data_IF_235938648798
#
_entry.id   IF_235938648798
#
_cell.length_a   1.000
_cell.length_b   1.000
_cell.length_c   1.000
_cell.angle_alpha   90.00
_cell.angle_beta   90.00
_cell.angle_gamma   90.00
#
_symmetry.space_group_name_H-M   'P 1'
#
loop_
_entity.id
_entity.type
_entity.pdbx_description
1 polymer ?
#
# COMPACT_ATOMS: atom_id res chain seq x y z
N UNK A 1 -2.65 -45.78 4.56
CA UNK A 1 -4.02 -44.96 3.98
C UNK A 1 -3.33 -43.53 3.33
N UNK A 2 -3.14 -43.28 2.34
CA UNK A 2 -2.66 -41.92 1.35
C UNK A 2 -4.29 -41.42 1.98
N UNK A 3 -4.20 -40.09 2.92
CA UNK A 3 -5.04 -38.81 3.87
C UNK A 3 -5.40 -38.25 2.23
N UNK A 4 -5.74 -38.26 1.01
CA UNK A 4 -5.97 -37.11 0.07
C UNK A 4 -6.72 -36.15 1.09
N UNK A 5 -5.84 -34.81 1.01
CA UNK A 5 -6.56 -33.98 1.89
C UNK A 5 -7.81 -33.54 1.35
N UNK A 6 -8.81 -32.95 2.11
CA UNK A 6 -10.29 -32.82 1.82
C UNK A 6 -10.09 -31.48 1.38
N UNK A 7 -10.99 -31.24 0.23
CA UNK A 7 -11.47 -29.52 -0.46
C UNK A 7 -11.60 -28.59 0.92
N UNK A 8 -10.77 -27.69 0.77
CA UNK A 8 -10.65 -26.65 1.89
C UNK A 8 -12.51 -26.08 1.53
N UNK A 9 -13.18 -25.91 3.27
CA UNK A 9 -14.76 -24.63 2.90
C UNK A 9 -14.40 -23.53 1.96
N UNK A 10 -15.21 -23.08 1.51
CA UNK A 10 -15.46 -21.32 0.95
C UNK A 10 -14.60 -20.50 1.95
N UNK A 11 -15.23 -20.57 3.75
CA UNK A 11 -14.69 -19.93 4.62
C UNK A 11 -12.87 -20.00 4.76
N UNK A 12 -12.58 -21.05 5.09
CA UNK A 12 -11.34 -21.85 5.16
C UNK A 12 -10.45 -20.74 4.36
N UNK A 13 -10.71 -21.14 2.72
CA UNK A 13 -10.43 -20.25 1.45
C UNK A 13 -10.40 -18.68 1.94
N UNK A 14 -11.08 -17.94 2.23
CA UNK A 14 -11.70 -16.76 3.15
C UNK A 14 -10.70 -16.46 3.69
N UNK A 15 -10.35 -16.79 4.46
CA UNK A 15 -9.50 -17.00 5.43
C UNK A 15 -7.94 -16.73 5.31
N UNK A 16 -7.94 -18.05 4.61
CA UNK A 16 -6.33 -17.88 3.86
C UNK A 16 -6.14 -16.82 3.36
N UNK A 17 -7.22 -16.53 1.91
CA UNK A 17 -6.92 -14.82 1.40
C UNK A 17 -6.61 -14.13 1.94
N UNK A 18 -7.44 -13.71 3.15
CA UNK A 18 -7.50 -12.61 3.51
C UNK A 18 -5.86 -12.42 4.80
N UNK A 19 -5.56 -13.62 5.50
CA UNK A 19 -4.15 -13.71 5.96
C UNK A 19 -2.98 -13.40 5.41
N UNK A 20 -2.99 -14.14 3.82
CA UNK A 20 -1.59 -13.87 2.89
C UNK A 20 -1.62 -12.22 1.89
N UNK A 21 -3.63 -11.98 1.89
CA UNK A 21 -3.29 -10.64 1.87
C UNK A 21 -3.15 -9.51 2.45
N UNK A 22 -3.38 -9.83 3.76
CA UNK A 22 -2.93 -9.10 4.95
C UNK A 22 -1.41 -8.87 5.16
N UNK A 23 -0.83 -9.95 5.10
CA UNK A 23 0.74 -10.07 5.39
C UNK A 23 1.49 -9.16 4.32
N UNK A 24 1.30 -9.47 2.78
CA UNK A 24 1.80 -8.88 1.69
C UNK A 24 1.47 -7.33 1.57
N UNK A 25 0.68 -7.40 2.66
CA UNK A 25 -0.52 -5.47 2.63
C UNK A 25 1.13 -4.47 3.45
N UNK A 26 1.39 -5.50 4.94
CA UNK A 26 2.18 -5.44 6.10
C UNK A 26 3.59 -4.89 5.52
N UNK A 27 3.82 -5.82 4.44
CA UNK A 27 5.37 -5.57 3.88
C UNK A 27 5.61 -4.37 2.92
N UNK A 28 4.10 -3.98 2.45
CA UNK A 28 4.67 -3.29 0.95
C UNK A 28 4.30 -3.42 -0.34
N UNK A 29 4.48 -5.04 -0.32
CA UNK A 29 4.77 -5.68 -1.85
C UNK A 29 3.59 -6.06 -2.16
N UNK A 30 2.35 -5.05 -2.27
CA UNK A 30 1.26 -5.77 -2.81
C UNK A 30 1.20 -6.33 -4.44
N UNK A 31 2.13 -5.08 -5.17
CA UNK A 31 2.08 -4.78 -6.87
C UNK A 31 3.01 -6.07 -7.27
N UNK A 32 4.49 -5.80 -6.58
CA UNK A 32 5.19 -7.29 -6.57
C UNK A 32 4.84 -8.55 -6.65
N UNK A 33 3.98 -8.57 -5.34
CA UNK A 33 2.66 -10.14 -5.68
C UNK A 33 1.94 -10.65 -6.62
N UNK A 34 1.11 -9.19 -6.63
CA UNK A 34 0.05 -9.49 -8.04
C UNK A 34 1.14 -10.17 -9.17
N UNK A 35 2.03 -9.67 -9.62
CA UNK A 35 2.49 -9.90 -10.51
C UNK A 35 3.68 -11.11 -10.56
N UNK A 36 3.83 -11.74 -9.26
CA UNK A 36 4.64 -12.58 -9.02
C UNK A 36 3.45 -13.96 -9.32
N UNK A 37 2.46 -13.60 -9.04
CA UNK A 37 0.81 -14.57 -8.64
C UNK A 37 0.91 -15.00 -10.22
N UNK A 38 0.15 -13.35 -10.83
CA UNK A 38 0.34 -13.87 -12.25
C UNK A 38 1.37 -14.02 -13.65
N UNK A 39 2.32 -14.22 -13.47
CA UNK A 39 3.48 -14.97 -14.24
C UNK A 39 3.59 -16.89 -13.41
N UNK A 40 3.12 -16.60 -12.25
CA UNK A 40 2.97 -18.27 -11.85
C UNK A 40 1.73 -18.86 -11.26
N UNK A 41 0.80 -18.41 -12.26
CA UNK A 41 -0.79 -18.74 -12.31
C UNK A 41 -0.82 -20.27 -12.42
N UNK A 42 -0.05 -20.62 -14.11
CA UNK A 42 0.06 -22.04 -14.41
C UNK A 42 0.99 -22.78 -13.80
N UNK A 43 1.46 -22.69 -12.99
CA UNK A 43 2.40 -23.59 -12.00
C UNK A 43 1.81 -24.14 -10.84
N UNK A 44 0.52 -23.73 -10.83
CA UNK A 44 -0.24 -24.26 -10.24
C UNK A 44 -0.98 -25.42 -10.13
N UNK A 45 -0.46 -26.08 -11.07
CA UNK A 45 -0.40 -27.25 -11.67
C UNK A 45 0.45 -28.36 -10.97
N UNK A 46 2.05 -27.57 -11.34
CA UNK A 46 3.29 -28.13 -10.59
C UNK A 46 3.25 -28.23 -9.37
N UNK A 47 2.47 -27.50 -8.56
CA UNK A 47 2.38 -26.98 -7.11
C UNK A 47 2.54 -28.85 -6.61
N UNK A 48 1.89 -29.76 -6.48
CA UNK A 48 1.70 -30.42 -6.10
C UNK A 48 2.81 -31.84 -6.16
N UNK A 49 4.05 -31.29 -7.17
CA UNK A 49 5.29 -32.26 -7.07
C UNK A 49 6.26 -31.42 -6.34
N UNK A 50 5.95 -30.01 -6.56
CA UNK A 50 7.41 -29.15 -5.52
C UNK A 50 6.77 -29.09 -4.00
N UNK A 51 5.66 -29.63 -3.31
CA UNK A 51 5.38 -29.73 -2.50
C UNK A 51 5.74 -31.36 -1.78
N UNK A 52 5.76 -32.21 -2.82
CA UNK A 52 6.64 -33.43 -1.71
C UNK A 52 7.90 -33.21 -1.81
N UNK A 53 8.57 -32.44 -2.07
CA UNK A 53 9.98 -32.06 -2.18
C UNK A 53 10.11 -31.37 -1.34
N UNK A 54 9.42 -30.21 -1.11
CA UNK A 54 9.36 -29.33 0.20
C UNK A 54 9.21 -29.93 1.73
N UNK A 55 7.89 -30.70 1.55
CA UNK A 55 7.18 -31.35 2.80
C UNK A 55 8.28 -31.18 3.73
N UNK A 56 9.40 -32.53 3.71
CA UNK A 56 9.80 -32.17 5.16
C UNK A 56 10.46 -31.36 5.88
N UNK A 57 10.63 -29.82 5.10
CA UNK A 57 11.58 -28.68 5.81
C UNK A 57 9.93 -28.09 6.32
N UNK A 58 8.94 -28.00 5.27
CA UNK A 58 7.57 -27.51 5.68
C UNK A 58 6.82 -27.80 7.17
N UNK A 59 6.62 -29.07 6.99
CA UNK A 59 6.29 -29.49 8.35
C UNK A 59 6.38 -29.67 9.78
N UNK A 60 7.65 -29.26 9.56
CA UNK A 60 8.26 -28.67 11.31
C UNK A 60 8.24 -26.98 11.14
N UNK A 61 7.43 -26.18 10.57
CA UNK A 61 6.79 -24.91 10.89
C UNK A 61 5.57 -25.10 10.82
N UNK A 62 4.83 -25.50 10.77
CA UNK A 62 3.34 -25.11 10.38
C UNK A 62 2.72 -26.32 10.12
N UNK A 63 1.61 -26.79 11.23
CA UNK A 63 0.71 -27.50 11.51
C UNK A 63 -0.14 -27.06 10.84
N UNK A 64 -0.74 -26.22 9.96
CA UNK A 64 -2.02 -25.93 8.92
C UNK A 64 -1.02 -25.88 7.64
N UNK A 65 -0.04 -26.84 7.10
CA UNK A 65 0.83 -26.13 5.52
C UNK A 65 -0.52 -26.91 4.83
N UNK A 66 -0.85 -28.19 5.03
CA UNK A 66 -1.87 -28.91 3.99
C UNK A 66 -2.91 -27.88 3.41
N UNK A 67 -3.07 -27.10 4.30
CA UNK A 67 -4.60 -26.14 3.67
C UNK A 67 -3.91 -25.03 2.67
N UNK A 68 -2.78 -24.60 3.24
CA UNK A 68 -2.30 -23.75 2.09
C UNK A 68 -1.78 -24.30 1.06
N UNK A 69 -0.98 -25.29 0.71
CA UNK A 69 -0.74 -26.77 0.11
C UNK A 69 -1.54 -26.34 -1.03
N UNK A 70 -3.06 -27.00 -0.62
CA UNK A 70 -4.11 -27.32 -1.34
C UNK A 70 -4.94 -25.71 -1.84
N UNK A 71 -5.00 -25.04 -1.49
CA UNK A 71 -5.42 -23.46 -1.53
C UNK A 71 -4.34 -23.38 -2.90
N UNK A 72 -2.96 -23.56 -3.18
CA UNK A 72 -2.17 -22.92 -4.42
C UNK A 72 -2.27 -23.83 -5.23
N UNK A 73 -2.57 -25.35 -5.19
CA UNK A 73 -2.98 -26.00 -6.02
C UNK A 73 -4.12 -26.01 -7.10
N UNK A 74 -5.03 -24.80 -6.52
CA UNK A 74 -6.52 -24.58 -7.43
C UNK A 74 -5.96 -23.37 -7.77
N UNK A 75 -6.05 -23.29 -9.63
CA UNK A 75 -5.81 -21.98 -10.11
C UNK A 75 -6.87 -20.82 -9.94
N UNK A 76 -8.40 -21.32 -9.82
CA UNK A 76 -9.40 -20.04 -8.96
C UNK A 76 -8.83 -19.35 -7.70
N UNK A 77 -8.06 -20.57 -6.66
CA UNK A 77 -8.08 -19.68 -5.04
C UNK A 77 -6.44 -18.74 -5.51
N UNK A 78 -5.87 -18.89 -6.43
CA UNK A 78 -4.94 -17.78 -6.86
C UNK A 78 -5.83 -16.86 -7.32
N UNK A 79 -6.38 -17.21 -8.12
CA UNK A 79 -7.06 -16.03 -8.52
C UNK A 79 -7.90 -15.38 -7.84
N UNK A 80 -8.99 -15.66 -6.71
CA UNK A 80 -9.23 -15.12 -6.09
C UNK A 80 -8.25 -14.36 -5.07
N UNK A 81 -6.90 -14.56 -4.82
CA UNK A 81 -5.93 -13.56 -4.24
C UNK A 81 -5.31 -13.28 -5.05
N UNK A 82 -5.40 -12.74 -5.74
CA UNK A 82 -5.11 -11.99 -6.83
C UNK A 82 -6.06 -10.58 -6.84
N UNK A 83 -6.84 -11.05 -7.31
CA UNK A 83 -8.70 -10.07 -7.53
C UNK A 83 -8.43 -9.66 -5.94
N UNK A 84 -8.33 -10.03 -4.41
CA UNK A 84 -8.15 -9.71 -2.88
C UNK A 84 -6.97 -8.80 -3.29
N UNK A 85 -5.77 -8.96 -3.84
CA UNK A 85 -4.60 -7.82 -3.78
C UNK A 85 -4.55 -6.65 -4.93
N UNK A 86 -5.33 -6.68 -5.74
CA UNK A 86 -5.69 -5.71 -7.20
C UNK A 86 -6.67 -4.57 -6.13
N UNK A 87 -7.52 -5.18 -4.82
CA UNK A 87 -8.73 -4.43 -4.62
C UNK A 87 -7.82 -3.24 -3.32
N UNK A 88 -7.08 -3.92 -2.93
CA UNK A 88 -6.18 -3.38 -1.76
C UNK A 88 -5.49 -2.39 -2.81
N UNK A 89 -4.69 -2.68 -3.52
CA UNK A 89 -3.96 -1.61 -4.51
C UNK A 89 -4.68 -0.63 -4.64
N UNK A 90 -5.55 -0.52 -5.03
CA UNK A 90 -7.00 0.05 -5.27
C UNK A 90 -7.13 1.01 -4.25
N UNK A 91 -7.45 0.16 -3.25
CA UNK A 91 -7.65 1.59 -2.19
C UNK A 91 -6.63 2.01 -1.67
N UNK A 92 -5.22 1.50 -1.73
CA UNK A 92 -3.87 2.29 -1.23
C UNK A 92 -3.69 3.44 -2.61
N UNK A 93 -4.03 3.24 -3.46
CA UNK A 93 -4.07 4.65 -4.21
C UNK A 93 -4.96 5.68 -4.53
N UNK A 94 -6.58 5.28 -4.23
CA UNK A 94 -7.40 6.32 -3.71
C UNK A 94 -7.48 7.10 -2.70
N UNK A 95 -7.00 6.14 -1.09
CA UNK A 95 -6.26 6.62 -0.30
C UNK A 95 -5.06 7.93 -0.12
N UNK A 96 -4.25 7.57 -0.70
CA UNK A 96 -2.96 8.84 -1.65
C UNK A 96 -3.77 9.65 -1.99
N UNK A 97 -4.12 9.72 -3.20
CA UNK A 97 -5.02 10.69 -3.82
C UNK A 97 -6.07 11.67 -3.33
N UNK A 98 -6.69 11.24 -2.21
CA UNK A 98 -7.59 11.78 -1.40
C UNK A 98 -6.72 12.57 -0.69
N UNK A 99 -5.75 12.25 -0.32
CA UNK A 99 -4.56 12.63 0.86
C UNK A 99 -4.13 14.01 -0.03
N UNK A 100 -3.57 13.68 -1.54
CA UNK A 100 -2.82 14.79 -2.03
C UNK A 100 -3.60 15.27 -2.15
N UNK A 101 -5.01 15.46 -2.49
CA UNK A 101 -6.12 16.64 -2.88
C UNK A 101 -6.18 16.92 -1.36
N UNK A 102 -6.72 16.93 -0.62
CA UNK A 102 -6.42 17.66 0.84
C UNK A 102 -5.14 18.34 1.24
N UNK A 103 -4.33 17.74 1.42
CA UNK A 103 -2.63 18.41 1.19
C UNK A 103 -2.48 19.76 0.33
N UNK A 104 -2.86 19.57 -1.25
CA UNK A 104 -3.48 20.74 -1.95
C UNK A 104 -4.53 21.73 -1.63
N UNK A 105 -5.90 21.11 -1.05
CA UNK A 105 -6.58 22.02 -0.90
C UNK A 105 -6.28 22.90 0.42
N UNK A 106 -5.67 22.67 1.38
CA UNK A 106 -5.42 23.14 2.65
C UNK A 106 -4.05 24.08 2.24
N UNK A 107 -2.96 23.88 1.68
CA UNK A 107 -1.99 24.66 1.26
C UNK A 107 -3.03 25.93 0.49
N UNK A 108 -3.72 26.05 -0.65
CA UNK A 108 -4.52 26.99 -1.24
C UNK A 108 -5.01 27.69 -0.21
N UNK A 109 -6.15 26.85 0.64
CA UNK A 109 -6.36 27.95 2.13
C UNK A 109 -6.04 28.47 2.69
N UNK A 110 -4.99 28.48 3.17
CA UNK A 110 -3.53 29.19 3.66
C UNK A 110 -3.32 30.02 3.07
N UNK A 111 -2.46 29.90 1.96
CA UNK A 111 -1.94 30.93 0.64
C UNK A 111 -3.56 31.92 0.72
N UNK A 112 -4.89 31.58 0.43
CA UNK A 112 -5.31 32.54 0.22
C UNK A 112 -6.46 33.63 1.86
N UNK A 113 -5.70 32.98 2.68
CA UNK A 113 -5.71 33.67 4.02
C UNK A 113 -4.99 34.28 4.73
N UNK A 114 -3.55 34.33 3.66
CA UNK A 114 -2.51 35.04 4.32
C UNK A 114 -3.17 36.40 3.84
N UNK A 115 -3.51 37.37 4.19
CA UNK A 115 -3.70 39.12 3.79
C UNK A 115 -3.06 39.97 3.23
N UNK A 116 -3.29 39.86 1.59
CA UNK A 116 -2.37 40.23 0.59
C UNK A 116 -2.06 42.20 1.32
N UNK A 117 -3.31 42.34 2.63
CA UNK A 117 -2.36 43.56 3.13
C UNK A 117 -1.51 42.98 4.44
N UNK A 118 -0.42 41.95 4.41
CA UNK A 118 0.11 41.97 5.42
C UNK A 118 1.79 41.63 4.99
N UNK A 119 1.57 41.55 3.67
CA UNK A 119 2.95 41.73 2.97
C UNK A 119 3.14 43.36 2.29
N UNK A 120 1.70 43.92 1.94
CA UNK A 120 1.76 45.32 1.53
C UNK A 120 2.49 46.44 2.83
N UNK A 121 1.80 46.04 4.34
CA UNK A 121 1.78 46.54 5.42
C UNK A 121 3.66 46.09 5.83
N UNK A 122 4.18 45.38 5.65
CA UNK A 122 5.43 44.79 5.51
C UNK A 122 5.98 45.54 4.78
N UNK A 123 5.91 45.72 3.64
CA UNK A 123 6.45 46.58 2.55
C UNK A 123 6.94 48.14 3.19
N UNK A 124 5.32 48.46 3.07
CA UNK A 124 5.67 49.70 3.97
C UNK A 124 5.92 50.31 4.82
N UNK A 125 6.04 48.95 6.20
CA UNK A 125 6.82 49.24 7.51
C UNK A 125 8.41 49.76 6.84
N UNK A 126 9.20 48.90 5.91
CA UNK A 126 10.36 48.52 5.06
C UNK A 126 10.68 49.87 4.34
N UNK A 127 10.23 50.53 3.67
CA UNK A 127 10.04 51.70 2.88
C UNK A 127 10.11 52.67 3.88
N UNK A 128 9.63 52.73 4.87
CA UNK A 128 9.69 53.81 6.32
C UNK A 128 10.68 53.89 6.81
N UNK A 129 11.02 52.51 7.52
CA UNK A 129 12.57 52.58 8.23
C UNK A 129 13.72 52.64 7.56
N UNK A 130 13.64 52.76 5.58
CA UNK A 130 14.64 53.08 4.77
C UNK A 130 14.65 54.65 4.58
N UNK A 131 13.64 54.91 4.63
CA UNK A 131 13.93 56.51 4.60
C UNK A 131 14.04 57.19 6.04
N UNK A 132 13.22 56.69 6.69
CA UNK A 132 14.14 57.28 8.46
C UNK A 132 15.42 56.74 9.09
N UNK A 133 15.93 56.03 8.01
CA UNK A 133 17.70 55.74 8.20
C UNK A 133 18.67 56.57 7.31
N UNK A 134 17.71 56.99 5.90
CA UNK A 134 18.20 57.68 5.43
C UNK A 134 18.23 59.18 5.60
N UNK A 135 17.54 59.49 6.48
CA UNK A 135 17.08 60.72 7.05
C UNK A 135 18.28 60.83 8.12
N UNK A 136 18.83 60.63 8.90
CA UNK A 136 19.38 60.09 10.09
C UNK A 136 21.09 60.50 9.35
N UNK A 137 21.38 60.32 8.37
CA UNK A 137 22.56 60.18 7.68
C UNK A 137 23.05 61.04 7.41
N UNK A 138 22.31 62.04 6.79
CA UNK A 138 22.20 63.37 5.81
C UNK A 138 22.33 64.98 7.04
N UNK A 139 22.44 64.14 8.53
CA UNK A 139 22.52 65.57 9.40
C UNK A 139 23.76 65.80 9.60
N UNK A 140 24.88 65.59 9.24
CA UNK A 140 26.46 65.66 9.57
C UNK A 140 26.82 66.45 8.94
#
# INVERSE_FOLDING_TARGET
>A
MLKFPEPIDEKRREEIIEAIAKRVQQFGMVVPAIFFLEMNKPLSYIGAQAMHFFAPIVGVFFNTFEDYAYFFDNRENVELLIQRLEAIAQEEEEQRRKEKERKKQARQAKQARAPESTILDEAMKMDQAMKDRNSKNSGV
#
